data_IF_945839273330
#
_entry.id   IF_945839273330
#
_cell.length_a   1.000
_cell.length_b   1.000
_cell.length_c   1.000
_cell.angle_alpha   90.00
_cell.angle_beta   90.00
_cell.angle_gamma   90.00
#
_symmetry.space_group_name_H-M   'P 1'
#
loop_
_entity.id
_entity.type
_entity.pdbx_description
1 polymer ?
#
# COMPACT_ATOMS: atom_id res chain seq x y z
N UNK A 1 20.70 9.15 16.42
CA UNK A 1 21.47 8.40 15.83
C UNK A 1 22.96 9.11 15.30
N UNK A 2 24.19 8.27 15.62
CA UNK A 2 25.12 8.19 14.75
C UNK A 2 25.83 7.18 14.00
N UNK A 3 26.14 7.20 13.22
CA UNK A 3 26.39 6.50 12.25
C UNK A 3 27.96 6.83 11.64
N UNK A 4 29.22 6.05 11.93
CA UNK A 4 30.33 6.12 11.62
C UNK A 4 30.29 5.25 10.30
N UNK A 5 31.25 5.14 8.96
CA UNK A 5 31.77 4.23 7.96
C UNK A 5 33.18 4.44 8.33
N UNK A 6 34.28 3.24 8.97
CA UNK A 6 35.36 3.18 8.95
C UNK A 6 36.45 3.12 7.27
N UNK A 7 35.82 2.68 6.33
CA UNK A 7 35.90 2.76 4.88
C UNK A 7 35.69 3.59 3.93
N UNK A 8 36.51 4.73 3.81
CA UNK A 8 36.88 5.96 3.11
C UNK A 8 36.34 5.54 1.77
N UNK A 9 35.57 6.32 1.16
CA UNK A 9 34.98 6.28 -0.51
C UNK A 9 36.34 6.90 -0.86
N UNK A 10 36.74 5.86 -1.90
CA UNK A 10 37.42 6.69 -3.29
C UNK A 10 36.65 7.31 -4.19
N UNK A 11 36.39 8.58 -4.12
CA UNK A 11 35.87 8.78 -5.37
C UNK A 11 37.00 9.05 -5.85
N UNK A 12 36.70 8.69 -7.44
CA UNK A 12 37.90 8.89 -8.47
C UNK A 12 37.69 9.97 -9.65
N UNK A 13 36.82 11.27 -9.54
CA UNK A 13 35.81 12.09 -10.42
C UNK A 13 34.94 12.98 -9.45
N UNK A 14 36.15 13.93 -9.35
CA UNK A 14 35.65 15.46 -9.34
C UNK A 14 36.72 16.20 -9.45
N UNK A 15 36.74 16.67 -10.88
CA UNK A 15 37.77 17.81 -11.84
C UNK A 15 38.57 18.66 -10.17
N UNK A 16 39.51 18.18 -10.98
CA UNK A 16 41.06 18.92 -10.62
C UNK A 16 41.26 19.75 -8.93
N UNK A 17 40.47 18.73 -8.22
CA UNK A 17 40.99 18.96 -6.59
C UNK A 17 41.88 17.57 -5.98
N UNK A 18 42.60 17.75 -5.63
CA UNK A 18 43.59 17.01 -5.30
C UNK A 18 42.54 16.38 -3.64
N UNK A 19 41.94 15.60 -3.88
CA UNK A 19 41.47 14.86 -2.72
C UNK A 19 42.46 14.05 -1.59
N UNK A 20 42.98 15.17 -0.95
CA UNK A 20 43.85 14.34 0.43
C UNK A 20 42.82 12.98 1.07
N UNK A 21 43.15 11.91 0.68
CA UNK A 21 42.90 11.00 0.98
C UNK A 21 42.98 10.69 2.72
N UNK A 22 41.74 11.72 3.28
CA UNK A 22 41.42 11.64 4.16
C UNK A 22 40.32 10.64 4.60
N UNK A 23 40.49 9.88 5.56
CA UNK A 23 39.08 8.83 5.93
C UNK A 23 37.72 9.57 6.18
N UNK A 24 36.92 9.72 5.53
CA UNK A 24 35.80 10.31 4.63
C UNK A 24 34.58 9.39 5.92
N UNK A 25 34.51 10.07 7.46
CA UNK A 25 33.52 10.10 8.20
C UNK A 25 31.83 10.23 7.77
N UNK A 26 31.20 9.01 7.68
CA UNK A 26 29.40 9.44 7.06
C UNK A 26 29.09 9.33 8.72
N UNK A 27 28.34 10.84 8.84
CA UNK A 27 27.69 10.74 10.34
C UNK A 27 25.93 10.54 10.05
N UNK A 28 25.19 10.06 10.42
CA UNK A 28 23.54 10.13 10.06
C UNK A 28 22.76 10.29 11.24
N UNK A 29 22.55 11.83 11.56
CA UNK A 29 21.39 11.87 13.03
C UNK A 29 19.94 12.32 12.12
N UNK A 30 19.09 10.93 12.98
CA UNK A 30 17.91 11.54 12.58
C UNK A 30 16.73 10.92 13.89
N UNK A 31 15.98 11.18 13.80
CA UNK A 31 14.78 10.25 14.98
C UNK A 31 14.13 9.60 13.80
N UNK A 32 14.41 7.87 14.60
CA UNK A 32 13.44 6.67 14.01
C UNK A 32 12.13 7.18 13.65
N UNK A 33 11.83 6.58 12.39
CA UNK A 33 9.96 7.23 12.47
C UNK A 33 9.43 5.40 11.45
N UNK A 34 9.89 4.64 11.47
CA UNK A 34 9.68 3.16 11.21
C UNK A 34 10.65 2.44 10.91
N UNK A 35 10.18 1.29 10.47
CA UNK A 35 11.21 0.20 10.01
C UNK A 35 12.02 0.29 9.01
N UNK A 36 11.49 1.47 7.95
CA UNK A 36 11.81 1.82 6.36
C UNK A 36 12.55 2.74 6.57
N UNK A 37 12.68 3.88 7.58
CA UNK A 37 13.47 4.75 7.91
C UNK A 37 14.47 4.76 7.36
N UNK A 38 15.35 5.95 6.73
CA UNK A 38 16.65 5.63 6.23
C UNK A 38 17.57 4.84 7.09
N UNK A 39 17.69 5.04 8.57
CA UNK A 39 18.66 4.28 9.26
C UNK A 39 17.47 2.80 9.25
N UNK A 40 16.46 2.52 8.94
CA UNK A 40 16.86 1.07 8.56
C UNK A 40 16.86 0.32 7.20
N UNK A 41 16.86 1.40 6.21
CA UNK A 41 17.32 0.81 5.23
C UNK A 41 18.94 0.84 5.28
N UNK A 42 19.58 1.91 5.60
CA UNK A 42 20.99 1.80 5.59
C UNK A 42 21.55 0.45 6.51
N UNK A 43 20.87 0.39 7.58
CA UNK A 43 21.28 -1.39 8.32
C UNK A 43 21.21 -2.69 7.30
N UNK A 44 19.88 -2.51 6.98
CA UNK A 44 19.75 -3.32 6.28
C UNK A 44 20.50 -4.13 4.78
N UNK A 45 21.08 -2.61 4.20
CA UNK A 45 21.96 -3.02 3.01
C UNK A 45 23.22 -3.23 3.57
N UNK A 46 23.65 -2.66 4.51
CA UNK A 46 24.44 -2.92 5.04
C UNK A 46 24.80 -4.90 5.36
N UNK A 47 23.77 -5.20 6.11
CA UNK A 47 23.83 -6.50 6.64
C UNK A 47 23.17 -7.44 5.52
N UNK A 48 23.34 -7.05 4.08
CA UNK A 48 22.44 -7.92 3.09
C UNK A 48 23.81 -7.64 1.87
N UNK A 49 24.38 -7.10 2.00
CA UNK A 49 25.72 -6.74 0.83
C UNK A 49 27.20 -6.69 1.30
N UNK A 50 27.43 -7.12 2.40
CA UNK A 50 29.05 -6.77 2.97
C UNK A 50 29.22 -5.64 2.77
N UNK A 51 28.55 -4.68 3.17
CA UNK A 51 29.07 -3.30 3.06
C UNK A 51 30.09 -2.78 4.06
N UNK A 52 29.77 -1.20 4.31
CA UNK A 52 30.41 -0.53 5.16
C UNK A 52 29.94 -1.12 6.33
N UNK A 53 30.74 -0.86 7.24
CA UNK A 53 30.56 -1.29 9.29
C UNK A 53 29.74 0.16 9.78
N UNK A 54 28.53 0.04 10.21
CA UNK A 54 27.71 1.16 10.55
C UNK A 54 27.82 1.05 12.02
N UNK A 55 28.45 2.04 13.07
CA UNK A 55 28.33 1.83 14.32
C UNK A 55 26.49 2.69 14.91
N UNK A 56 25.62 2.38 15.51
CA UNK A 56 24.50 2.68 15.89
C UNK A 56 24.21 2.89 17.11
N UNK A 57 24.14 4.52 17.73
CA UNK A 57 23.94 4.78 18.67
C UNK A 57 22.82 5.28 18.51
N UNK A 58 22.06 4.55 20.03
CA UNK A 58 20.59 4.81 20.13
C UNK A 58 20.11 5.91 21.25
N UNK A 59 19.54 6.50 21.04
CA UNK A 59 19.06 8.00 22.68
C UNK A 59 17.79 7.22 22.69
N UNK A 60 17.22 6.64 23.67
CA UNK A 60 15.88 6.07 24.18
C UNK A 60 15.40 7.23 25.44
N UNK A 61 14.48 7.89 24.87
CA UNK A 61 13.54 8.82 25.46
C UNK A 61 13.87 8.02 27.50
N UNK A 62 13.05 6.90 27.23
CA UNK A 62 13.53 6.00 28.62
C UNK A 62 14.43 4.74 28.54
N UNK A 63 15.53 4.85 29.30
CA UNK A 63 16.61 4.05 29.13
C UNK A 63 16.41 2.84 29.74
N UNK A 64 17.04 1.62 29.28
CA UNK A 64 16.78 0.52 29.64
C UNK A 64 16.68 0.14 31.52
N UNK A 65 17.51 1.26 31.84
CA UNK A 65 17.60 1.10 33.41
C UNK A 65 16.20 1.96 33.89
N UNK A 66 15.08 2.39 33.19
CA UNK A 66 13.94 2.69 33.41
C UNK A 66 13.81 4.00 34.21
N UNK A 67 14.67 5.00 33.65
CA UNK A 67 15.33 6.43 33.83
C UNK A 67 14.79 6.91 32.56
N UNK A 68 14.71 8.40 33.13
CA UNK A 68 14.91 9.24 31.88
C UNK A 68 16.12 9.30 30.86
N UNK A 69 16.54 9.64 29.34
CA UNK A 69 17.45 9.90 29.46
C UNK A 69 18.55 11.16 29.60
N UNK A 70 17.27 12.12 29.60
CA UNK A 70 17.64 13.64 30.12
C UNK A 70 16.56 13.85 31.26
N UNK A 71 16.77 13.96 32.26
CA UNK A 71 15.70 14.14 33.02
C UNK A 71 15.95 15.44 33.85
N UNK A 72 16.86 16.68 33.32
CA UNK A 72 16.74 17.90 33.30
C UNK A 72 15.66 18.50 32.83
N UNK A 73 15.36 18.13 31.80
CA UNK A 73 14.25 18.24 30.36
C UNK A 73 13.09 17.42 30.65
N UNK A 74 13.08 16.05 30.62
CA UNK A 74 11.48 15.52 30.52
C UNK A 74 11.82 14.39 32.05
N UNK A 75 11.22 14.85 33.19
CA UNK A 75 10.72 13.99 33.86
C UNK A 75 10.51 12.58 33.29
N UNK A 76 9.85 11.51 34.12
CA UNK A 76 9.48 10.20 34.05
C UNK A 76 8.27 10.17 34.06
N UNK A 77 7.16 10.95 35.01
CA UNK A 77 5.90 11.17 34.85
C UNK A 77 5.80 11.97 33.18
N UNK A 78 6.41 12.64 32.97
CA UNK A 78 6.00 13.60 31.96
C UNK A 78 6.41 12.53 30.77
N UNK A 79 7.45 11.83 30.53
CA UNK A 79 6.98 10.62 29.74
C UNK A 79 6.08 9.41 29.63
N UNK A 80 5.89 9.31 30.68
CA UNK A 80 4.96 8.50 30.78
C UNK A 80 3.14 8.64 30.44
N UNK A 81 2.73 10.20 30.67
CA UNK A 81 2.04 10.66 30.12
C UNK A 81 2.01 11.11 28.94
N UNK A 82 3.24 11.16 28.21
CA UNK A 82 3.07 10.98 26.60
C UNK A 82 2.80 10.00 25.88
N UNK A 83 3.37 8.98 26.19
CA UNK A 83 3.07 7.06 26.31
C UNK A 83 1.72 6.89 26.39
N UNK A 84 1.03 7.65 27.25
CA UNK A 84 -0.27 7.03 26.90
C UNK A 84 -0.98 7.77 26.10
N UNK A 85 -0.74 9.31 25.88
CA UNK A 85 -1.96 10.21 24.68
C UNK A 85 -0.76 9.81 23.25
N UNK A 86 -0.16 9.12 23.24
CA UNK A 86 0.70 8.68 21.35
C UNK A 86 -0.05 6.77 21.12
N UNK A 87 0.20 6.92 19.87
CA UNK A 87 -0.30 5.42 19.21
C UNK A 87 1.42 4.53 19.90
N UNK A 88 1.34 3.71 19.92
CA UNK A 88 2.37 2.59 20.69
C UNK A 88 3.57 2.48 19.67
N UNK A 89 3.34 2.42 18.17
CA UNK A 89 4.09 2.45 17.16
C UNK A 89 4.51 3.90 16.87
N UNK A 90 3.97 4.85 16.83
CA UNK A 90 4.69 6.17 17.31
C UNK A 90 5.77 6.59 18.74
N UNK A 91 5.36 6.16 19.62
CA UNK A 91 6.00 6.14 20.53
C UNK A 91 7.33 4.94 20.79
N UNK A 92 7.52 4.00 20.03
CA UNK A 92 8.49 3.10 19.90
C UNK A 92 9.43 3.57 18.80
N UNK A 93 8.82 4.15 17.62
CA UNK A 93 9.59 4.21 16.82
C UNK A 93 10.58 5.76 17.40
N UNK A 94 9.89 7.04 17.38
CA UNK A 94 10.06 8.46 17.49
C UNK A 94 10.87 8.59 19.23
N UNK A 95 10.29 7.82 20.29
CA UNK A 95 10.97 8.09 21.27
C UNK A 95 11.87 7.47 22.11
N UNK A 96 11.34 5.53 21.20
CA UNK A 96 12.46 4.69 22.26
C UNK A 96 13.10 4.80 20.95
N UNK A 97 13.18 4.69 20.12
CA UNK A 97 14.25 4.71 19.01
C UNK A 97 14.28 3.50 18.31
N UNK A 98 13.04 2.71 18.71
CA UNK A 98 12.88 0.93 18.36
C UNK A 98 11.63 0.90 17.49
N UNK A 99 11.37 1.18 16.17
CA UNK A 99 10.30 1.27 15.24
C UNK A 99 9.72 -0.33 15.29
N UNK A 100 8.62 -0.61 15.87
CA UNK A 100 7.97 -1.68 15.93
C UNK A 100 7.16 -2.11 14.67
N UNK A 101 6.81 -3.12 14.02
CA UNK A 101 5.76 -3.44 13.13
C UNK A 101 4.48 -2.70 13.73
N UNK A 102 3.56 -2.46 12.67
CA UNK A 102 2.11 -1.78 13.17
C UNK A 102 1.04 -2.70 13.51
N UNK A 103 1.11 -2.70 14.53
CA UNK A 103 0.02 -3.51 15.45
C UNK A 103 -1.18 -2.95 15.19
N UNK A 104 -1.84 -1.77 14.80
CA UNK A 104 -2.81 -1.21 14.62
C UNK A 104 -3.11 -1.21 12.81
N UNK A 105 -1.98 -2.20 11.88
CA UNK A 105 -2.04 -2.46 10.64
C UNK A 105 -3.70 -3.01 10.48
N UNK A 106 -4.36 -2.36 9.62
CA UNK A 106 -5.96 -2.94 8.94
C UNK A 106 -5.44 -4.63 8.33
N UNK A 107 -4.27 -4.67 7.37
CA UNK A 107 -3.77 -5.39 6.63
C UNK A 107 -2.44 -5.52 7.10
N UNK A 108 -2.60 -6.93 7.88
CA UNK A 108 -1.32 -7.48 7.63
C UNK A 108 -0.35 -7.99 6.60
N UNK A 109 1.19 -7.77 6.48
CA UNK A 109 1.84 -8.42 5.15
C UNK A 109 1.90 -10.09 5.48
N UNK A 110 1.81 -10.44 6.52
CA UNK A 110 1.97 -11.96 6.86
C UNK A 110 0.23 -12.54 6.20
N UNK A 111 -0.64 -12.17 5.83
CA UNK A 111 -1.94 -12.41 5.32
C UNK A 111 -1.84 -13.11 4.01
N UNK A 112 -0.90 -12.36 3.27
CA UNK A 112 -0.23 -12.39 1.44
C UNK A 112 -0.02 -13.42 0.87
N UNK A 113 -0.29 -14.41 0.24
CA UNK A 113 0.05 -15.14 0.05
C UNK A 113 1.24 -15.36 -0.98
N UNK A 114 2.58 -15.44 -1.29
CA UNK A 114 3.24 -15.49 -2.16
C UNK A 114 2.91 -16.78 -3.43
N UNK A 115 3.25 -15.91 -4.97
CA UNK A 115 3.21 -17.41 -5.80
C UNK A 115 4.25 -17.14 -5.97
N UNK A 116 4.78 -18.35 -6.02
CA UNK A 116 6.49 -18.73 -6.27
C UNK A 116 6.77 -19.27 -7.85
N UNK A 117 5.68 -19.25 -8.80
CA UNK A 117 5.80 -19.73 -9.86
C UNK A 117 6.34 -18.29 -11.18
N UNK A 118 7.01 -18.94 -12.44
CA UNK A 118 6.99 -17.42 -12.98
C UNK A 118 6.32 -16.89 -14.14
N UNK A 119 4.87 -18.08 -14.15
CA UNK A 119 4.29 -16.98 -14.56
C UNK A 119 2.92 -17.28 -14.03
N UNK A 120 1.62 -16.23 -13.74
CA UNK A 120 0.58 -16.48 -13.20
C UNK A 120 -0.32 -17.77 -13.63
N UNK A 121 -1.33 -17.94 -12.62
CA UNK A 121 -2.11 -18.73 -13.21
C UNK A 121 -3.25 -18.78 -14.17
N UNK A 122 -3.49 -19.29 -14.94
CA UNK A 122 -4.98 -19.02 -15.71
C UNK A 122 -5.52 -18.44 -15.42
N UNK A 123 -6.17 -17.54 -15.47
CA UNK A 123 -7.00 -16.63 -14.45
C UNK A 123 -8.44 -16.34 -15.38
N UNK A 124 -9.57 -16.82 -14.42
CA UNK A 124 -10.60 -17.08 -15.60
C UNK A 124 -11.25 -15.55 -15.77
N UNK A 125 -11.09 -14.96 -14.86
CA UNK A 125 -11.07 -13.27 -14.85
C UNK A 125 -10.40 -11.89 -14.56
N UNK A 126 -10.10 -11.20 -15.36
CA UNK A 126 -8.91 -9.87 -15.20
C UNK A 126 -9.77 -8.87 -15.47
N UNK A 127 -9.27 -8.37 -14.07
CA UNK A 127 -9.84 -6.80 -13.67
C UNK A 127 -8.68 -5.76 -13.31
N UNK A 128 -8.40 -4.76 -14.45
CA UNK A 128 -8.15 -3.02 -14.16
C UNK A 128 -8.90 -2.64 -12.78
N UNK A 129 -8.29 -2.14 -12.44
CA UNK A 129 -8.63 -1.08 -11.12
C UNK A 129 -7.56 0.32 -11.29
N UNK A 130 -8.35 1.61 -11.15
CA UNK A 130 -7.45 2.88 -11.25
C UNK A 130 -8.07 3.72 -10.23
N UNK A 131 -7.21 4.23 -9.56
CA UNK A 131 -6.93 5.52 -8.87
C UNK A 131 -6.44 6.69 -9.35
N UNK A 132 -6.68 7.68 -10.08
CA UNK A 132 -5.98 8.86 -11.12
C UNK A 132 -6.07 9.82 -10.19
N UNK A 133 -4.70 10.59 -9.91
CA UNK A 133 -4.80 11.74 -9.58
C UNK A 133 -3.81 12.76 -10.73
N UNK A 134 -4.95 14.27 -10.89
CA UNK A 134 -4.42 14.76 -12.12
C UNK A 134 -3.95 16.19 -11.14
N UNK A 135 -3.23 16.97 -11.08
CA UNK A 135 -2.98 18.31 -10.60
C UNK A 135 -1.83 18.90 -11.79
N UNK A 136 -2.76 20.42 -12.01
CA UNK A 136 -1.75 20.79 -13.40
C UNK A 136 -0.76 21.80 -12.21
N UNK A 137 -0.48 21.15 -11.68
CA UNK A 137 0.87 21.81 -10.57
C UNK A 137 2.36 20.81 -10.26
N UNK A 138 3.35 21.29 -9.92
CA UNK A 138 4.39 20.67 -10.08
C UNK A 138 4.46 19.07 -8.51
N UNK A 139 3.61 18.95 -8.02
CA UNK A 139 3.32 18.43 -6.89
C UNK A 139 2.37 17.38 -7.37
N UNK A 140 1.75 17.25 -8.20
CA UNK A 140 1.21 15.99 -9.09
C UNK A 140 1.21 14.51 -8.01
N UNK A 141 -0.12 14.05 -6.89
CA UNK A 141 0.16 12.68 -6.81
C UNK A 141 0.06 11.68 -8.08
N UNK A 142 0.39 10.70 -7.56
CA UNK A 142 0.82 9.47 -8.17
C UNK A 142 -0.58 8.64 -8.53
N UNK A 143 -0.58 8.64 -10.12
CA UNK A 143 -1.97 8.00 -10.61
C UNK A 143 -1.20 6.42 -10.34
N UNK A 144 -2.03 5.25 -9.66
CA UNK A 144 -2.06 4.04 -9.42
C UNK A 144 -2.72 3.09 -10.33
N UNK A 145 -2.25 2.08 -10.89
CA UNK A 145 -3.50 1.05 -11.58
C UNK A 145 -3.04 -0.43 -10.76
N UNK A 146 -3.87 -1.30 -10.28
CA UNK A 146 -3.77 -2.82 -10.68
C UNK A 146 -4.71 -3.83 -11.34
N UNK A 147 -3.74 -4.41 -11.64
CA UNK A 147 -4.52 -5.30 -12.45
C UNK A 147 -4.51 -6.70 -11.88
N UNK A 148 -5.55 -7.30 -11.56
CA UNK A 148 -6.01 -8.71 -10.86
C UNK A 148 -6.73 -9.53 -11.50
N UNK A 149 -6.00 -10.92 -11.26
CA UNK A 149 -6.82 -11.99 -11.62
C UNK A 149 -7.30 -12.86 -10.70
N UNK A 150 -8.58 -13.54 -11.15
CA UNK A 150 -9.26 -14.60 -10.74
C UNK A 150 -8.92 -15.90 -11.38
N UNK A 151 -8.28 -16.71 -9.99
CA UNK A 151 -7.94 -17.91 -10.52
C UNK A 151 -8.30 -19.45 -9.71
N UNK A 152 -8.52 -20.62 -10.04
CA UNK A 152 -8.85 -21.39 -9.45
C UNK A 152 -7.72 -22.50 -9.14
N UNK A 153 -7.84 -22.34 -7.47
CA UNK A 153 -6.18 -23.24 -6.89
C UNK A 153 -6.83 -24.60 -6.62
N UNK A 154 -6.34 -25.64 -7.17
CA UNK A 154 -6.11 -26.92 -7.10
C UNK A 154 -5.76 -27.41 -5.67
N UNK A 155 -4.91 -26.27 -5.45
CA UNK A 155 -4.53 -26.78 -3.67
C UNK A 155 -5.39 -26.52 -2.49
N UNK A 156 -6.28 -25.88 -2.98
CA UNK A 156 -7.44 -25.06 -1.86
C UNK A 156 -8.83 -25.88 -2.87
N UNK A 157 -8.73 -26.88 -2.81
CA UNK A 157 -10.07 -26.99 -3.17
C UNK A 157 -10.89 -26.75 -4.10
N UNK A 158 -10.61 -26.40 -5.18
CA UNK A 158 -10.96 -25.49 -6.01
C UNK A 158 -11.84 -24.40 -5.67
N UNK A 159 -11.05 -23.61 -5.17
CA UNK A 159 -11.54 -22.53 -4.78
C UNK A 159 -11.13 -21.41 -5.17
N UNK A 160 -12.23 -20.34 -5.64
CA UNK A 160 -11.24 -19.14 -6.23
C UNK A 160 -10.78 -18.73 -5.20
N UNK A 161 -9.32 -17.90 -5.70
CA UNK A 161 -8.88 -17.18 -5.25
C UNK A 161 -8.19 -15.67 -6.07
N UNK A 162 -7.51 -15.01 -5.29
CA UNK A 162 -7.18 -13.92 -6.27
C UNK A 162 -5.92 -13.62 -6.34
N UNK A 163 -4.89 -13.08 -7.60
CA UNK A 163 -3.89 -12.95 -8.32
C UNK A 163 -3.28 -10.97 -8.28
N UNK A 164 -2.39 -10.41 -7.88
CA UNK A 164 -2.20 -9.35 -8.90
C UNK A 164 -1.02 -9.86 -9.71
N UNK A 165 -1.41 -9.33 -11.11
CA UNK A 165 -0.97 -9.39 -12.46
C UNK A 165 0.08 -8.54 -12.15
N UNK A 166 -0.65 -7.53 -12.17
CA UNK A 166 0.59 -6.41 -12.59
C UNK A 166 0.33 -4.95 -11.62
N UNK A 167 0.92 -4.03 -11.53
CA UNK A 167 1.31 -2.74 -10.46
C UNK A 167 1.64 -1.51 -11.65
N UNK A 168 0.50 -0.40 -11.94
CA UNK A 168 1.59 0.99 -12.38
C UNK A 168 1.59 2.14 -11.20
N UNK A 169 2.41 2.54 -11.12
CA UNK A 169 2.60 3.52 -9.88
C UNK A 169 3.22 4.99 -10.67
N UNK A 170 2.72 5.69 -11.45
CA UNK A 170 3.84 6.78 -11.69
C UNK A 170 2.79 8.23 -11.85
N UNK A 171 4.08 8.75 -11.77
CA UNK A 171 3.04 10.89 -11.50
C UNK A 171 3.69 10.96 -12.88
N UNK A 172 2.13 11.06 -13.73
CA UNK A 172 2.56 11.52 -15.15
C UNK A 172 1.17 12.42 -15.69
N UNK A 173 1.92 13.17 -16.63
CA UNK A 173 1.14 14.05 -17.52
C UNK A 173 -0.43 13.60 -18.56
N UNK A 174 -1.29 14.20 -18.50
CA UNK A 174 -2.50 13.65 -19.05
C UNK A 174 -2.22 12.66 -20.03
N UNK A 175 -1.59 13.48 -20.75
CA UNK A 175 -1.26 12.01 -22.12
C UNK A 175 -0.99 11.40 -21.98
N UNK A 176 0.21 10.98 -21.12
CA UNK A 176 0.79 9.81 -21.14
C UNK A 176 0.05 9.18 -19.68
N UNK A 177 -0.73 9.12 -19.16
CA UNK A 177 -1.47 8.57 -18.26
C UNK A 177 -2.66 7.66 -19.32
N UNK A 178 -2.84 8.33 -20.26
CA UNK A 178 -4.55 8.16 -21.01
C UNK A 178 -3.54 6.92 -22.01
N UNK A 179 -2.34 7.27 -22.83
CA UNK A 179 -1.60 6.46 -23.33
C UNK A 179 -1.32 4.99 -22.34
N UNK A 180 -0.47 5.13 -21.51
CA UNK A 180 -0.15 4.06 -20.63
C UNK A 180 -1.87 2.96 -19.95
N UNK A 181 -2.86 4.02 -19.92
CA UNK A 181 -3.87 3.27 -19.47
C UNK A 181 -4.52 2.43 -20.40
N UNK A 182 -4.45 3.24 -21.37
CA UNK A 182 -5.19 1.99 -23.24
C UNK A 182 -4.17 1.26 -23.25
N UNK A 183 -2.71 1.27 -23.46
CA UNK A 183 -1.75 -0.05 -23.37
C UNK A 183 -2.34 -0.75 -22.58
N UNK A 184 -1.90 -0.61 -20.95
CA UNK A 184 -2.15 -2.03 -20.01
C UNK A 184 -3.35 -2.51 -20.63
N UNK A 185 -4.80 -1.74 -20.92
CA UNK A 185 -5.74 -2.20 -21.38
C UNK A 185 -5.61 -3.33 -22.56
N UNK A 186 -4.71 -2.52 -23.28
CA UNK A 186 -4.34 -4.00 -24.53
C UNK A 186 -3.64 -4.83 -24.00
N UNK A 187 -2.49 -5.34 -23.30
CA UNK A 187 -1.44 -5.91 -23.27
C UNK A 187 -2.12 -6.67 -22.26
N UNK A 188 -3.17 -6.50 -21.24
CA UNK A 188 -4.04 -7.56 -20.38
C UNK A 188 -5.48 -7.48 -20.79
N UNK A 189 -5.56 -7.38 -21.87
CA UNK A 189 -7.47 -7.30 -22.07
C UNK A 189 -7.75 -7.91 -20.98
N UNK A 190 -8.73 -7.23 -20.50
CA UNK A 190 -9.41 -7.53 -18.91
C UNK A 190 -10.90 -7.05 -19.05
N UNK A 191 -11.53 -8.53 -18.87
CA UNK A 191 -12.60 -8.64 -18.69
C UNK A 191 -13.70 -7.68 -17.58
N UNK A 192 -13.15 -6.81 -16.87
CA UNK A 192 -13.34 -5.67 -16.37
C UNK A 192 -12.12 -4.27 -16.05
N UNK A 193 -12.37 -2.67 -16.77
CA UNK A 193 -11.56 -2.00 -16.36
C UNK A 193 -12.53 -1.03 -15.18
N UNK A 194 -12.41 -0.30 -14.46
CA UNK A 194 -13.01 0.11 -13.31
C UNK A 194 -11.99 1.40 -13.12
N UNK A 195 -12.61 2.61 -12.83
CA UNK A 195 -11.91 3.68 -12.76
C UNK A 195 -12.56 5.10 -12.15
N UNK A 196 -11.79 4.99 -10.30
CA UNK A 196 -12.65 6.17 -9.85
C UNK A 196 -13.05 7.28 -10.37
N UNK A 197 -14.06 7.80 -10.07
CA UNK A 197 -14.58 9.14 -11.08
C UNK A 197 -14.42 10.14 -10.02
N UNK A 198 -13.20 10.63 -9.38
CA UNK A 198 -12.53 11.92 -8.77
C UNK A 198 -12.29 12.56 -10.25
N UNK A 199 -12.12 14.14 -9.78
CA UNK A 199 -11.54 15.15 -10.36
C UNK A 199 -11.03 14.85 -11.92
N UNK A 200 -9.77 13.80 -11.79
CA UNK A 200 -9.31 13.30 -12.95
C UNK A 200 -9.73 12.61 -13.94
N UNK A 201 -10.15 11.47 -13.14
CA UNK A 201 -11.22 9.78 -13.10
C UNK A 201 -12.29 10.55 -14.73
N UNK A 202 -13.01 11.11 -14.25
CA UNK A 202 -14.19 11.60 -15.74
C UNK A 202 -13.83 11.86 -16.68
N UNK A 203 -12.63 12.95 -17.16
CA UNK A 203 -12.24 12.95 -18.24
C UNK A 203 -11.41 11.58 -18.87
N UNK A 204 -10.86 10.74 -18.51
CA UNK A 204 -9.88 10.25 -19.20
C UNK A 204 -11.34 8.63 -18.72
N UNK A 205 -12.12 8.60 -18.04
CA UNK A 205 -13.42 7.59 -18.22
C UNK A 205 -14.26 8.33 -19.98
N UNK A 206 -14.33 9.46 -19.93
CA UNK A 206 -14.54 9.57 -21.51
C UNK A 206 -13.86 9.61 -22.35
N UNK A 207 -12.83 9.51 -22.37
CA UNK A 207 -11.90 9.49 -23.74
C UNK A 207 -11.69 7.96 -23.74
N UNK A 208 -11.32 7.00 -22.99
CA UNK A 208 -11.18 5.60 -23.42
C UNK A 208 -12.35 5.24 -23.86
N UNK A 209 -13.40 5.56 -23.24
CA UNK A 209 -14.85 4.68 -23.73
C UNK A 209 -15.02 5.79 -25.06
N UNK A 210 -14.66 6.80 -25.95
CA UNK A 210 -15.00 7.11 -27.06
C UNK A 210 -13.91 6.69 -28.13
N UNK A 211 -12.52 5.99 -26.86
CA UNK A 211 -11.51 4.60 -27.96
C UNK A 211 -12.09 3.46 -28.14
N UNK A 212 -13.65 3.44 -27.61
CA UNK A 212 -14.22 2.04 -27.27
C UNK A 212 -13.30 1.00 -26.22
N UNK A 213 -12.92 1.29 -25.13
CA UNK A 213 -12.44 0.82 -23.89
C UNK A 213 -13.59 0.32 -23.41
N UNK A 214 -14.77 -0.44 -22.75
CA UNK A 214 -15.68 -0.31 -21.86
C UNK A 214 -15.42 -0.73 -20.11
N UNK A 215 -15.05 1.04 -20.49
CA UNK A 215 -14.93 1.75 -18.61
C UNK A 215 -16.11 1.44 -17.63
N UNK A 216 -16.33 1.12 -16.79
CA UNK A 216 -16.98 1.10 -15.52
C UNK A 216 -16.70 2.38 -14.77
N UNK A 217 -17.52 2.91 -14.79
CA UNK A 217 -16.88 4.13 -13.23
C UNK A 217 -17.40 4.16 -12.15
N UNK A 218 -16.80 4.02 -10.83
CA UNK A 218 -16.65 3.95 -9.83
C UNK A 218 -16.82 5.31 -9.13
N UNK A 219 -18.02 5.59 -8.39
CA UNK A 219 -18.42 6.74 -7.51
C UNK A 219 -18.36 6.23 -5.92
N UNK A 220 -17.15 6.95 -4.90
CA UNK A 220 -17.59 6.59 -3.88
C UNK A 220 -19.03 7.34 -3.04
N UNK A 221 -20.05 6.52 -2.69
CA UNK A 221 -20.71 6.90 -1.85
C UNK A 221 -20.69 7.58 -0.51
N UNK A 222 -20.67 9.15 -0.90
CA UNK A 222 -20.81 9.51 0.29
C UNK A 222 -21.43 9.29 1.99
N UNK A 223 -20.25 8.65 2.73
CA UNK A 223 -20.65 8.48 4.57
C UNK A 223 -21.71 9.01 4.86
N UNK A 224 -22.25 8.45 5.65
CA UNK A 224 -23.33 8.98 6.52
C UNK A 224 -22.18 9.57 7.63
N UNK A 225 -22.32 10.63 8.73
CA UNK A 225 -21.46 10.88 10.06
C UNK A 225 -21.59 9.47 10.78
N UNK A 226 -22.56 8.52 10.90
CA UNK A 226 -22.95 7.74 11.30
C UNK A 226 -22.14 6.02 10.70
N UNK A 227 -21.83 6.72 9.67
CA UNK A 227 -21.22 5.31 8.88
C UNK A 227 -20.21 6.06 7.56
N UNK A 228 -19.01 6.60 8.23
CA UNK A 228 -17.89 7.42 7.23
C UNK A 228 -17.77 6.45 6.07
N UNK A 229 -17.73 6.60 4.86
CA UNK A 229 -17.09 6.33 3.67
C UNK A 229 -15.66 6.46 3.35
N UNK A 230 -14.59 6.55 4.37
CA UNK A 230 -13.53 7.21 4.60
C UNK A 230 -12.40 5.81 3.57
N UNK A 231 -11.55 5.50 3.94
CA UNK A 231 -10.07 5.08 2.93
C UNK A 231 -10.13 3.68 4.24
N UNK A 232 -9.81 3.82 5.47
CA UNK A 232 -10.18 3.24 6.59
C UNK A 232 -11.07 1.99 6.48
N UNK A 233 -12.62 2.92 6.70
CA UNK A 233 -13.73 1.58 6.41
C UNK A 233 -13.75 0.95 5.34
N UNK A 234 -13.26 1.45 4.31
CA UNK A 234 -13.14 0.63 2.70
C UNK A 234 -12.07 -0.35 2.98
N UNK A 235 -10.92 -0.06 2.97
CA UNK A 235 -9.88 -1.11 3.70
C UNK A 235 -10.31 -2.05 4.69
N UNK A 236 -10.72 -1.51 5.63
CA UNK A 236 -11.59 -2.82 6.84
C UNK A 236 -12.44 -3.85 6.07
N UNK A 237 -13.17 -3.15 5.45
CA UNK A 237 -15.12 -4.19 4.44
C UNK A 237 -13.62 -5.00 3.15
N UNK A 238 -12.56 -4.94 3.02
CA UNK A 238 -11.92 -6.35 2.53
C UNK A 238 -11.01 -6.98 3.09
N UNK A 239 -10.93 -6.48 3.97
CA UNK A 239 -9.41 -6.76 4.45
C UNK A 239 -9.62 -8.45 5.46
N UNK A 240 -10.64 -8.67 5.39
CA UNK A 240 -10.86 -9.94 5.83
C UNK A 240 -10.76 -11.07 4.73
N UNK A 241 -11.06 -10.23 2.98
CA UNK A 241 -10.56 -11.11 1.99
C UNK A 241 -8.78 -11.51 1.87
N UNK A 242 -8.32 -10.43 2.35
CA UNK A 242 -6.33 -10.56 2.44
C UNK A 242 -6.39 -11.56 3.89
N UNK A 243 -7.15 -11.64 5.04
CA UNK A 243 -7.11 -12.38 6.05
C UNK A 243 -7.15 -13.91 5.89
N UNK A 244 -8.29 -14.06 5.01
CA UNK A 244 -8.45 -15.24 4.67
C UNK A 244 -7.91 -16.12 3.92
N UNK A 245 -6.27 -15.76 3.55
CA UNK A 245 -5.45 -16.29 2.22
C UNK A 245 -6.08 -16.26 1.07
N UNK A 246 -6.73 -15.77 0.37
CA UNK A 246 -7.46 -15.77 -0.62
C UNK A 246 -6.64 -15.03 -2.08
N UNK A 247 -5.95 -14.10 -1.16
CA UNK A 247 -4.80 -12.77 -2.19
C UNK A 247 -3.40 -13.35 -2.30
N UNK A 248 -3.08 -13.34 -3.22
CA UNK A 248 -1.98 -13.76 -3.93
C UNK A 248 -1.06 -12.61 -4.73
N UNK A 249 0.24 -12.54 -4.31
CA UNK A 249 0.89 -11.73 -5.19
C UNK A 249 2.61 -12.58 -5.88
N UNK A 250 2.69 -12.12 -6.74
CA UNK A 250 4.00 -12.84 -6.89
C UNK A 250 5.36 -12.20 -6.43
N UNK A 251 6.52 -12.78 -6.18
CA UNK A 251 7.52 -13.27 -5.45
C UNK A 251 8.29 -11.33 -6.05
N UNK A 252 8.04 -10.48 -6.33
CA UNK A 252 8.52 -9.48 -7.15
C UNK A 252 8.70 -8.45 -6.29
N UNK A 253 9.76 -6.98 -6.86
CA UNK A 253 9.90 -6.20 -5.99
C UNK A 253 8.68 -5.15 -5.63
N UNK A 254 8.43 -4.97 -7.08
CA UNK A 254 6.82 -4.15 -7.35
C UNK A 254 5.44 -4.63 -6.65
N UNK A 255 5.42 -6.12 -6.42
CA UNK A 255 4.52 -6.71 -5.37
C UNK A 255 4.69 -6.49 -3.75
N UNK A 256 5.86 -6.72 -3.83
CA UNK A 256 6.60 -6.20 -2.56
C UNK A 256 5.64 -4.48 -1.97
N UNK A 257 6.19 -3.53 -2.48
CA UNK A 257 6.08 -2.66 -2.53
C UNK A 257 4.84 -2.12 -2.02
N UNK A 258 3.71 -2.90 -3.32
CA UNK A 258 2.00 -2.39 -3.15
C UNK A 258 1.40 -3.05 -1.35
N UNK A 259 2.40 -4.66 -0.80
CA UNK A 259 1.74 -5.08 0.08
C UNK A 259 2.50 -4.32 1.40
N UNK A 260 3.60 -3.49 1.12
CA UNK A 260 4.12 -2.75 1.86
C UNK A 260 3.45 -1.29 2.50
N UNK A 261 2.96 -0.89 1.06
CA UNK A 261 2.27 0.27 1.20
C UNK A 261 0.85 0.11 1.73
N UNK A 262 -0.03 -1.45 1.49
CA UNK A 262 -1.15 -1.48 2.22
C UNK A 262 -1.35 -1.77 3.78
N UNK A 263 -0.06 -2.56 4.05
CA UNK A 263 0.31 -3.10 5.49
C UNK A 263 0.54 -1.65 6.37
N UNK A 264 1.18 -0.69 5.75
CA UNK A 264 1.58 0.60 6.43
C UNK A 264 0.38 1.75 6.95
N UNK A 265 -0.92 1.54 5.85
CA UNK A 265 -1.45 2.08 6.21
C UNK A 265 -1.93 1.90 7.75
N UNK A 266 -2.45 3.28 8.14
CA UNK A 266 -2.70 4.38 8.03
C UNK A 266 -1.47 5.20 8.26
N UNK A 267 -0.82 4.86 8.66
CA UNK A 267 0.93 5.08 8.98
C UNK A 267 2.01 5.60 7.69
N UNK A 268 1.43 4.73 6.61
CA UNK A 268 2.28 5.24 5.56
C UNK A 268 2.92 6.66 4.95
N UNK A 269 3.66 6.49 3.98
CA UNK A 269 3.34 7.99 3.18
C UNK A 269 2.59 8.19 2.17
N UNK A 270 2.11 6.73 1.45
CA UNK A 270 1.45 6.81 0.20
C UNK A 270 0.62 5.83 0.27
N UNK A 271 -0.70 6.32 -0.20
CA UNK A 271 -1.66 5.20 -0.03
C UNK A 271 -2.83 5.39 -1.70
N UNK A 272 -1.85 5.53 -2.91
CA UNK A 272 -2.22 5.51 -4.11
C UNK A 272 -2.33 3.86 -4.46
N UNK A 273 -1.59 2.78 -4.23
CA UNK A 273 -1.77 1.88 -4.28
C UNK A 273 -2.86 0.53 -3.51
N UNK A 274 -3.15 1.17 -2.14
CA UNK A 274 -3.93 1.09 -1.27
C UNK A 274 -5.71 0.85 -1.93
N UNK A 275 -6.12 2.70 -2.79
CA UNK A 275 -7.51 2.96 -3.09
C UNK A 275 -7.36 1.98 -4.51
N UNK A 276 -6.50 1.71 -5.62
CA UNK A 276 -6.80 0.47 -6.76
C UNK A 276 -6.91 -0.20 -5.94
N UNK A 277 -6.05 -1.11 -5.09
CA UNK A 277 -6.46 -2.54 -4.63
C UNK A 277 -7.83 -2.55 -3.63
N UNK A 278 -7.97 -1.35 -3.38
CA UNK A 278 -9.79 -1.69 -2.14
C UNK A 278 -10.53 -1.60 -3.47
N UNK A 279 -10.38 -0.59 -4.44
CA UNK A 279 -11.53 -0.55 -5.20
C UNK A 279 -12.09 -1.96 -6.12
N UNK A 280 -10.19 -2.79 -6.45
CA UNK A 280 -10.75 -3.90 -7.07
C UNK A 280 -11.57 -5.02 -6.24
N UNK A 281 -10.76 -5.45 -4.76
CA UNK A 281 -11.14 -6.46 -3.76
C UNK A 281 -12.95 -5.77 -3.70
N UNK A 282 -13.59 -4.76 -3.43
CA UNK A 282 -14.82 -4.48 -3.42
C UNK A 282 -15.61 -5.23 -4.88
N UNK A 283 -14.85 -4.81 -5.99
CA UNK A 283 -15.66 -5.23 -7.46
C UNK A 283 -15.80 -6.83 -7.20
N UNK A 284 -14.62 -7.84 -6.62
CA UNK A 284 -14.89 -8.82 -7.02
C UNK A 284 -15.59 -9.76 -5.72
N UNK A 285 -16.10 -9.07 -4.74
CA UNK A 285 -16.66 -9.14 -3.52
C UNK A 285 -18.22 -9.23 -4.09
N UNK A 286 -18.28 -7.47 -4.71
CA UNK A 286 -19.46 -7.08 -4.83
C UNK A 286 -20.17 -8.30 -6.63
N UNK A 287 -19.34 -8.28 -7.09
CA UNK A 287 -19.44 -9.45 -8.22
C UNK A 287 -19.70 -10.95 -7.98
N UNK A 288 -19.70 -11.38 -7.14
CA UNK A 288 -19.95 -12.77 -6.46
C UNK A 288 -18.72 -13.49 -6.81
N UNK A 289 -17.80 -13.08 -7.36
CA UNK A 289 -16.63 -13.57 -8.08
C UNK A 289 -15.63 -14.26 -6.48
N UNK A 290 -15.87 -13.48 -5.35
CA UNK A 290 -15.00 -14.10 -4.66
C UNK A 290 -15.91 -14.10 -3.22
N UNK A 291 -16.20 -15.34 -2.70
CA UNK A 291 -17.54 -15.85 -1.24
C UNK A 291 -16.22 -16.06 -0.42
N UNK A 292 -16.70 -15.68 1.24
CA UNK A 292 -16.51 -15.93 2.09
C UNK A 292 -17.40 -16.16 3.16
N UNK A 293 -17.22 -17.37 3.83
CA UNK A 293 -18.23 -18.06 4.60
C UNK A 293 -18.80 -17.78 5.77
N UNK A 294 -18.03 -16.04 5.82
CA UNK A 294 -19.03 -14.44 6.88
C UNK A 294 -19.60 -14.32 5.51
N UNK A 295 -19.63 -14.11 4.48
CA UNK A 295 -20.87 -13.42 3.25
C UNK A 295 -21.93 -13.92 3.55
N UNK A 296 -22.91 -13.13 3.93
CA UNK A 296 -24.45 -13.81 3.75
C UNK A 296 -24.76 -13.73 2.47
N UNK A 297 -25.80 -15.47 2.48
CA UNK A 297 -26.16 -15.94 1.57
C UNK A 297 -26.79 -15.16 0.97
N UNK A 298 -26.87 -14.13 -0.45
CA UNK A 298 -27.89 -13.54 -1.14
C UNK A 298 -29.08 -14.15 -0.81
N UNK A 299 -30.03 -13.27 0.08
CA UNK A 299 -31.46 -13.95 -0.16
C UNK A 299 -32.34 -13.32 -1.28
N UNK A 300 -32.88 -14.96 -1.52
CA UNK A 300 -33.34 -15.02 -2.98
C UNK A 300 -34.34 -13.72 -2.99
N UNK A 301 -34.07 -12.83 -4.16
CA UNK A 301 -34.73 -11.69 -4.66
C UNK A 301 -35.97 -12.24 -4.00
N UNK A 302 -37.00 -12.13 -3.55
CA UNK A 302 -38.39 -12.04 -3.39
C UNK A 302 -38.83 -11.29 -4.55
N UNK A 303 -39.24 -11.99 -5.82
CA UNK A 303 -40.07 -10.95 -6.53
C UNK A 303 -41.64 -10.90 -5.74
N UNK A 304 -41.52 -9.24 -5.88
CA UNK A 304 -42.97 -9.13 -5.58
C UNK A 304 -43.31 -8.95 -6.18
N UNK A 305 -44.38 -9.95 -6.71
CA UNK A 305 -45.33 -9.62 -7.35
C UNK A 305 -46.16 -8.61 -7.84
N UNK A 306 -46.33 -8.07 -8.37
CA UNK A 306 -47.23 -6.23 -8.55
C UNK A 306 -48.65 -6.84 -8.14
N UNK A 307 -48.95 -6.06 -7.25
CA UNK A 307 -50.12 -6.07 -6.19
C UNK A 307 -51.61 -5.80 -7.39
N UNK A 308 -52.03 -6.18 -7.99
CA UNK A 308 -53.07 -6.68 -8.90
C UNK A 308 -54.20 -5.46 -8.09
N UNK A 309 -54.24 -4.06 -8.60
CA UNK A 309 -55.02 -3.34 -8.35
C UNK A 309 -56.44 -3.71 -8.59
N UNK A 310 -57.40 -4.23 -7.82
CA UNK A 310 -59.20 -4.67 -7.81
C UNK A 310 -59.59 -3.30 -7.83
N UNK A 311 -59.84 -2.55 -9.41
CA UNK A 311 -60.64 -2.01 -9.26
C UNK A 311 -62.24 -2.32 -9.32
N UNK A 312 -62.86 -2.10 -8.30
CA UNK A 312 -64.63 -1.98 -8.77
C UNK A 312 -64.40 -0.32 -8.34
#
# INVERSE_FOLDING_TARGET
FFFQAEDGIRDKLVTGVQTCALPISIVIVMTRWGLRDLTGQVIKASAQRGGDEWEVIEFPAIMPSGKPLWPEFWSLKELEALREELPNSKWQAQYQQNPVANEAAIVKRSWWKIWEGDTPPPCEFILQSWDTAFEKHNRADFSAGTTWGIFTNPEDNDQQNIILLDVYKKRSEWTDLKRDVYQLYKDWNPDGLIIEKKAAGAPLIYELRSMGVPVQEYTPSRGTRAAPNDKFARLSSVSDIIASGKVWVPATRWADELVDEIAAFPSGEHDDLLDSTVLALMRFRAGGLIRLPTDEPDEPMRFRSPRRSAYY
#
